data_IF_346088430989
#
_entry.id   IF_346088430989
#
_cell.length_a   1.000
_cell.length_b   1.000
_cell.length_c   1.000
_cell.angle_alpha   90.00
_cell.angle_beta   90.00
_cell.angle_gamma   90.00
#
_symmetry.space_group_name_H-M   'P 1'
#
loop_
_entity.id
_entity.type
_entity.pdbx_description
1 polymer ?
#
# COMPACT_ATOMS: atom_id res chain seq x y z
N UNK A 1 -13.66 34.06 -22.91
CA UNK A 1 -14.58 34.09 -21.98
C UNK A 1 -15.83 33.33 -22.82
N UNK A 2 -16.14 32.64 -22.79
CA UNK A 2 -17.31 31.97 -23.31
C UNK A 2 -17.77 30.90 -22.94
N UNK A 3 -18.95 30.74 -21.89
CA UNK A 3 -19.99 30.67 -21.65
C UNK A 3 -20.08 28.87 -21.55
N UNK A 4 -19.62 28.08 -20.40
CA UNK A 4 -19.62 26.17 -19.98
C UNK A 4 -20.80 26.29 -18.93
N UNK A 5 -21.50 26.94 -19.21
CA UNK A 5 -22.74 26.52 -18.29
C UNK A 5 -23.95 25.71 -18.53
N UNK A 6 -23.83 25.04 -19.18
CA UNK A 6 -25.70 24.64 -20.20
C UNK A 6 -25.22 22.92 -20.32
N UNK A 7 -24.91 22.11 -18.83
CA UNK A 7 -25.31 21.14 -19.13
C UNK A 7 -25.28 20.32 -17.67
N UNK A 8 -26.45 20.77 -17.29
CA UNK A 8 -27.52 20.36 -16.03
C UNK A 8 -28.78 20.87 -16.39
N UNK A 9 -29.39 20.49 -17.74
CA UNK A 9 -30.29 20.98 -18.17
C UNK A 9 -31.84 20.08 -17.60
N UNK A 10 -32.41 20.60 -17.15
CA UNK A 10 -33.88 20.14 -16.03
C UNK A 10 -34.09 19.02 -16.77
N UNK A 11 -34.10 18.64 -18.13
CA UNK A 11 -34.52 17.38 -18.34
C UNK A 11 -33.75 15.94 -17.75
N UNK A 12 -32.13 16.02 -17.29
CA UNK A 12 -31.68 15.20 -16.94
C UNK A 12 -31.77 14.39 -15.46
N UNK A 13 -32.03 15.01 -14.67
CA UNK A 13 -32.88 15.21 -13.50
C UNK A 13 -34.20 14.59 -13.67
N UNK A 14 -35.44 15.06 -14.83
CA UNK A 14 -36.37 14.39 -15.10
C UNK A 14 -36.41 12.76 -15.94
N UNK A 15 -34.98 12.75 -16.44
CA UNK A 15 -34.41 11.30 -16.55
C UNK A 15 -34.47 10.59 -16.11
N UNK A 16 -33.74 10.88 -14.80
CA UNK A 16 -33.42 10.16 -13.56
C UNK A 16 -34.52 9.83 -13.31
N UNK A 17 -35.11 10.47 -12.65
CA UNK A 17 -36.69 10.37 -11.68
C UNK A 17 -37.54 9.54 -12.58
N UNK A 18 -37.91 9.97 -13.88
CA UNK A 18 -38.50 9.14 -14.55
C UNK A 18 -38.05 7.16 -15.02
N UNK A 19 -36.40 7.00 -15.33
CA UNK A 19 -35.52 5.96 -15.25
C UNK A 19 -36.03 5.22 -13.58
N UNK A 20 -35.81 5.30 -12.61
CA UNK A 20 -36.24 5.08 -11.36
C UNK A 20 -37.59 4.83 -11.51
N UNK A 21 -38.77 5.12 -11.80
CA UNK A 21 -39.53 4.87 -11.79
C UNK A 21 -40.08 3.92 -12.83
N UNK A 22 -39.53 3.85 -14.12
CA UNK A 22 -39.54 2.49 -14.77
C UNK A 22 -38.69 0.95 -14.39
N UNK A 23 -37.86 1.18 -13.68
CA UNK A 23 -37.11 -0.10 -12.86
C UNK A 23 -38.54 -0.28 -11.67
N UNK A 24 -39.10 0.51 -10.92
CA UNK A 24 -40.06 0.12 -9.51
C UNK A 24 -41.15 -0.22 -10.48
N UNK A 25 -41.51 -0.05 -11.64
CA UNK A 25 -42.90 -0.61 -12.29
C UNK A 25 -42.53 -2.12 -12.77
N UNK A 26 -41.42 -2.27 -13.20
CA UNK A 26 -40.85 -3.89 -13.58
C UNK A 26 -40.86 -5.11 -12.59
N UNK A 27 -41.63 -6.30 -12.81
CA UNK A 27 -41.25 -7.57 -12.16
C UNK A 27 -40.02 -7.72 -11.82
N UNK A 28 -39.88 -8.28 -10.48
CA UNK A 28 -38.05 -8.14 -10.15
C UNK A 28 -37.48 -9.63 -10.64
N UNK A 29 -38.10 -10.49 -11.33
CA UNK A 29 -37.48 -11.46 -12.10
C UNK A 29 -36.68 -10.86 -13.54
N UNK A 30 -37.85 -10.34 -13.82
CA UNK A 30 -37.38 -10.00 -15.45
C UNK A 30 -36.55 -9.12 -15.08
N UNK A 31 -36.02 -7.49 -14.27
CA UNK A 31 -34.83 -6.89 -14.22
C UNK A 31 -33.97 -7.78 -13.25
N UNK A 32 -33.58 -8.70 -12.91
CA UNK A 32 -32.80 -9.92 -12.45
C UNK A 32 -31.84 -10.63 -13.42
N UNK A 33 -32.82 -11.44 -14.66
CA UNK A 33 -32.54 -12.07 -15.11
C UNK A 33 -32.96 -12.11 -16.87
N UNK A 34 -33.71 -11.10 -17.01
CA UNK A 34 -33.53 -10.79 -18.83
C UNK A 34 -32.91 -9.84 -19.28
N UNK A 35 -31.74 -10.07 -20.18
CA UNK A 35 -30.52 -9.52 -20.53
C UNK A 35 -31.30 -9.03 -22.05
N UNK A 36 -32.00 -9.31 -21.93
CA UNK A 36 -32.67 -8.80 -23.95
C UNK A 36 -33.66 -7.63 -23.72
N UNK A 37 -34.27 -7.86 -22.03
CA UNK A 37 -35.37 -6.27 -21.78
C UNK A 37 -34.16 -5.28 -21.06
N UNK A 38 -33.20 -5.70 -21.12
CA UNK A 38 -32.04 -4.57 -20.60
C UNK A 38 -31.37 -4.17 -21.51
N UNK A 39 -30.56 -4.95 -22.62
CA UNK A 39 -30.44 -3.93 -23.81
C UNK A 39 -31.36 -3.67 -24.13
N UNK A 40 -32.53 -3.65 -24.20
CA UNK A 40 -33.40 -3.05 -25.21
C UNK A 40 -33.51 -1.48 -24.65
N UNK A 41 -33.79 -1.68 -23.49
CA UNK A 41 -33.81 -0.41 -22.42
C UNK A 41 -33.03 0.57 -22.29
N UNK A 42 -31.81 0.36 -22.73
CA UNK A 42 -30.41 1.08 -22.91
C UNK A 42 -30.12 1.59 -24.24
N UNK A 43 -30.83 0.68 -25.21
CA UNK A 43 -30.57 1.16 -26.50
C UNK A 43 -31.78 1.82 -26.98
N UNK A 44 -32.77 1.89 -26.46
CA UNK A 44 -34.21 2.91 -26.78
C UNK A 44 -33.41 4.35 -26.11
N UNK A 45 -32.91 4.05 -24.74
CA UNK A 45 -33.02 5.53 -23.86
C UNK A 45 -31.40 6.19 -24.66
N UNK A 46 -30.54 5.34 -25.54
CA UNK A 46 -29.61 5.61 -25.31
C UNK A 46 -29.22 6.32 -27.21
N UNK A 47 -30.29 5.55 -28.35
CA UNK A 47 -30.00 5.58 -29.57
C UNK A 47 -30.35 6.84 -30.02
N UNK A 48 -30.84 8.05 -29.37
CA UNK A 48 -30.65 8.90 -30.03
C UNK A 48 -29.55 10.49 -29.45
N UNK A 49 -28.44 9.76 -29.01
CA UNK A 49 -28.00 10.80 -28.18
C UNK A 49 -26.54 10.84 -29.74
N UNK A 50 -26.14 11.98 -29.67
CA UNK A 50 -25.09 12.34 -30.59
C UNK A 50 -24.31 12.45 -30.03
N UNK A 51 -23.56 12.56 -29.53
CA UNK A 51 -22.64 12.83 -28.70
C UNK A 51 -21.65 11.75 -27.22
N UNK A 52 -20.92 11.21 -27.35
CA UNK A 52 -20.20 10.26 -26.75
C UNK A 52 -20.57 10.50 -25.08
N UNK A 53 -20.57 11.37 -24.69
CA UNK A 53 -20.63 11.91 -23.47
C UNK A 53 -22.01 11.26 -22.84
N UNK A 54 -23.03 12.08 -23.21
CA UNK A 54 -24.63 12.14 -23.48
C UNK A 54 -24.62 10.50 -22.99
N UNK A 55 -24.46 9.68 -23.73
CA UNK A 55 -24.71 8.30 -23.59
C UNK A 55 -23.90 7.43 -22.42
N UNK A 56 -22.41 8.08 -21.92
CA UNK A 56 -22.31 7.60 -20.60
C UNK A 56 -22.60 7.77 -19.93
N UNK A 57 -23.39 9.04 -19.76
CA UNK A 57 -24.25 10.22 -18.42
C UNK A 57 -25.52 9.17 -18.88
N UNK A 58 -26.22 9.01 -19.58
CA UNK A 58 -27.53 8.01 -19.41
C UNK A 58 -26.81 6.85 -18.82
N UNK A 59 -25.95 6.02 -19.43
CA UNK A 59 -25.65 4.37 -19.00
C UNK A 59 -25.08 4.50 -17.62
N UNK A 60 -24.32 5.10 -17.32
CA UNK A 60 -24.50 5.79 -15.39
C UNK A 60 -25.78 5.68 -14.57
N UNK A 61 -26.54 6.58 -15.28
CA UNK A 61 -27.79 6.93 -14.98
C UNK A 61 -28.67 5.61 -14.69
N UNK A 62 -28.51 4.79 -15.97
CA UNK A 62 -29.22 3.44 -15.91
C UNK A 62 -28.88 2.49 -14.55
N UNK A 63 -27.51 2.72 -14.36
CA UNK A 63 -26.64 1.46 -13.63
C UNK A 63 -26.89 1.89 -12.49
N UNK A 64 -26.85 3.19 -11.92
CA UNK A 64 -26.98 3.56 -10.47
C UNK A 64 -28.36 3.29 -10.10
N UNK A 65 -29.11 3.46 -10.79
CA UNK A 65 -31.04 3.44 -10.28
C UNK A 65 -31.55 1.44 -10.47
N UNK A 66 -30.38 0.91 -11.47
CA UNK A 66 -30.75 -0.64 -11.28
C UNK A 66 -30.15 -1.03 -10.13
N UNK A 67 -29.01 -0.37 -9.31
CA UNK A 67 -28.22 -0.57 -8.25
C UNK A 67 -29.16 -0.51 -7.10
N UNK A 68 -29.89 0.64 -6.87
CA UNK A 68 -30.40 1.09 -6.05
C UNK A 68 -32.34 0.28 -5.79
N UNK A 69 -32.34 -0.19 -7.13
CA UNK A 69 -33.70 -1.20 -7.17
C UNK A 69 -33.89 -2.34 -7.09
N UNK A 70 -32.44 -3.28 -7.12
CA UNK A 70 -32.30 -4.55 -7.51
C UNK A 70 -31.28 -5.20 -6.50
N UNK A 71 -31.91 -5.95 -5.72
CA UNK A 71 -30.41 -6.77 -4.78
C UNK A 71 -29.84 -7.52 -5.49
N UNK A 72 -28.29 -7.09 -5.56
CA UNK A 72 -27.15 -7.68 -6.38
C UNK A 72 -27.03 -9.02 -6.35
N UNK A 73 -27.65 -9.59 -4.82
CA UNK A 73 -27.52 -11.10 -4.68
C UNK A 73 -28.71 -12.00 -5.73
N UNK A 74 -29.61 -11.01 -6.22
CA UNK A 74 -30.64 -11.92 -7.02
C UNK A 74 -30.26 -11.82 -8.19
N UNK A 75 -29.45 -11.12 -9.11
CA UNK A 75 -29.06 -10.83 -10.32
C UNK A 75 -28.23 -11.93 -11.04
N UNK A 76 -29.12 -12.22 -11.87
CA UNK A 76 -28.18 -14.00 -12.81
C UNK A 76 -26.69 -13.16 -13.07
N UNK A 77 -26.18 -14.34 -13.60
CA UNK A 77 -24.90 -14.65 -13.86
C UNK A 77 -24.81 -13.63 -15.01
N UNK A 78 -25.90 -14.27 -16.13
CA UNK A 78 -25.50 -13.48 -17.69
C UNK A 78 -25.76 -11.69 -17.39
N UNK A 79 -26.53 -11.25 -16.83
CA UNK A 79 -27.03 -9.91 -16.17
C UNK A 79 -25.93 -9.31 -15.45
N UNK A 80 -25.61 -9.93 -14.79
CA UNK A 80 -24.16 -9.61 -14.20
C UNK A 80 -23.21 -9.21 -14.93
N UNK A 81 -22.78 -9.90 -16.06
CA UNK A 81 -21.63 -10.02 -17.09
C UNK A 81 -21.79 -8.58 -17.91
N UNK A 82 -23.32 -8.75 -18.30
CA UNK A 82 -23.76 -7.38 -19.73
C UNK A 82 -23.34 -6.09 -18.50
N UNK A 83 -23.90 -6.13 -17.34
CA UNK A 83 -23.59 -5.11 -16.40
C UNK A 83 -22.24 -4.69 -16.57
N UNK A 84 -21.27 -5.25 -16.14
CA UNK A 84 -19.89 -5.41 -16.17
C UNK A 84 -19.24 -4.71 -17.78
N UNK A 85 -20.34 -5.39 -18.64
CA UNK A 85 -19.73 -4.77 -20.27
C UNK A 85 -20.09 -2.96 -19.90
N UNK A 86 -21.23 -2.70 -19.69
CA UNK A 86 -21.78 -1.57 -20.10
C UNK A 86 -20.62 -0.65 -18.69
N UNK A 87 -20.72 -1.41 -17.48
CA UNK A 87 -19.81 -0.21 -16.88
C UNK A 87 -18.35 -0.27 -17.46
N UNK A 88 -18.09 -1.10 -17.73
CA UNK A 88 -16.00 -1.03 -18.36
C UNK A 88 -16.12 -0.07 -19.90
N UNK A 89 -17.68 -0.04 -20.62
CA UNK A 89 -17.96 1.24 -21.61
C UNK A 89 -17.95 2.05 -21.00
N UNK A 90 -18.60 2.90 -19.43
CA UNK A 90 -18.27 4.16 -19.02
C UNK A 90 -17.05 4.06 -19.05
N UNK A 91 -15.76 3.45 -18.54
CA UNK A 91 -14.88 3.59 -17.89
C UNK A 91 -14.48 3.85 -19.34
N UNK A 92 -14.34 3.38 -20.14
CA UNK A 92 -13.85 3.91 -21.71
C UNK A 92 -13.91 5.20 -22.34
N UNK A 93 -14.93 5.87 -22.11
CA UNK A 93 -15.35 6.82 -22.66
C UNK A 93 -16.26 8.21 -21.70
N UNK A 94 -15.80 7.95 -20.98
CA UNK A 94 -16.83 8.76 -19.89
C UNK A 94 -15.61 10.32 -19.73
N UNK A 95 -16.19 11.40 -19.95
CA UNK A 95 -15.51 12.53 -19.97
C UNK A 95 -15.22 12.75 -18.96
N UNK A 96 -14.26 12.69 -18.23
CA UNK A 96 -13.49 12.92 -16.74
C UNK A 96 -13.84 14.43 -16.12
N UNK A 97 -13.37 15.21 -16.77
CA UNK A 97 -13.10 16.85 -16.58
C UNK A 97 -14.92 17.32 -16.28
N UNK A 98 -15.53 16.15 -17.30
CA UNK A 98 -17.07 16.89 -17.13
C UNK A 98 -17.76 15.94 -15.75
N UNK A 99 -17.44 14.90 -15.95
CA UNK A 99 -17.69 13.88 -14.48
C UNK A 99 -17.60 14.49 -13.27
N UNK A 100 -15.89 15.69 -13.11
CA UNK A 100 -15.92 15.64 -11.80
C UNK A 100 -16.37 17.46 -11.51
N UNK A 101 -16.42 18.09 -12.31
CA UNK A 101 -17.90 19.52 -12.35
C UNK A 101 -18.69 19.55 -11.41
N UNK A 102 -19.14 18.13 -11.72
CA UNK A 102 -20.64 17.63 -11.19
C UNK A 102 -20.43 16.80 -10.31
N UNK A 103 -20.80 16.98 -8.67
CA UNK A 103 -20.89 16.19 -7.49
C UNK A 103 -21.69 14.86 -7.74
N UNK A 104 -22.92 14.99 -7.59
CA UNK A 104 -23.78 14.10 -8.28
C UNK A 104 -23.21 12.77 -9.15
N UNK A 105 -22.86 13.28 -10.28
CA UNK A 105 -22.19 12.02 -11.22
C UNK A 105 -20.93 11.65 -10.36
N UNK A 106 -20.38 12.47 -10.00
CA UNK A 106 -18.99 11.49 -9.21
C UNK A 106 -19.40 10.52 -8.29
N UNK A 107 -20.14 11.32 -7.51
CA UNK A 107 -21.11 10.04 -6.68
C UNK A 107 -21.38 8.84 -7.21
N UNK A 108 -22.26 9.04 -8.07
CA UNK A 108 -22.83 7.47 -9.07
C UNK A 108 -21.26 7.25 -9.82
N UNK A 109 -20.53 7.43 -10.26
CA UNK A 109 -19.45 6.76 -10.61
C UNK A 109 -18.60 6.22 -9.53
N UNK A 110 -18.70 6.58 -8.39
CA UNK A 110 -17.70 6.16 -7.21
C UNK A 110 -18.73 4.86 -6.78
N UNK A 111 -19.97 4.95 -6.81
CA UNK A 111 -20.59 4.03 -6.42
C UNK A 111 -20.61 2.59 -7.82
N UNK A 112 -20.72 3.13 -8.71
CA UNK A 112 -20.69 2.25 -9.85
C UNK A 112 -18.88 1.19 -9.93
N UNK A 113 -18.33 2.20 -9.67
CA UNK A 113 -16.53 1.74 -9.01
C UNK A 113 -16.66 0.51 -7.71
N UNK A 114 -17.30 1.26 -6.66
CA UNK A 114 -17.63 -0.02 -5.56
C UNK A 114 -18.24 -1.04 -6.15
N UNK A 115 -19.21 -0.83 -6.75
CA UNK A 115 -20.65 -2.18 -6.77
C UNK A 115 -20.01 -2.76 -8.31
N UNK A 116 -19.26 -2.49 -9.39
CA UNK A 116 -18.93 -3.63 -10.23
C UNK A 116 -17.24 -3.48 -10.50
N UNK A 117 -16.90 -3.21 -9.44
CA UNK A 117 -14.76 -2.83 -10.11
C UNK A 117 -14.69 -3.43 -8.42
N UNK A 118 -15.27 -3.45 -7.54
CA UNK A 118 -14.88 -4.08 -6.03
C UNK A 118 -13.92 -5.48 -6.09
N UNK A 119 -14.02 -6.36 -7.17
CA UNK A 119 -13.01 -7.76 -6.86
C UNK A 119 -13.04 -7.35 -8.98
N UNK A 120 -12.27 -7.13 -8.92
CA UNK A 120 -11.89 -6.92 -10.49
C UNK A 120 -11.04 -8.46 -10.85
N UNK A 121 -11.38 -8.85 -12.23
CA UNK A 121 -10.18 -9.74 -12.74
C UNK A 121 -8.79 -8.67 -13.56
N UNK A 122 -8.38 -9.62 -14.16
CA UNK A 122 -6.76 -9.04 -14.71
C UNK A 122 -7.48 -8.09 -15.90
N UNK A 123 -8.00 -8.35 -16.43
CA UNK A 123 -8.61 -7.89 -17.52
C UNK A 123 -9.41 -6.46 -17.22
N UNK A 124 -10.03 -6.25 -16.12
CA UNK A 124 -10.98 -5.01 -15.31
C UNK A 124 -10.06 -4.14 -14.90
N UNK A 125 -8.91 -4.96 -13.91
CA UNK A 125 -7.80 -4.09 -13.84
C UNK A 125 -6.72 -3.58 -14.42
N UNK A 126 -6.98 -3.69 -15.93
CA UNK A 126 -5.71 -3.33 -16.73
C UNK A 126 -6.96 -2.11 -17.46
N UNK A 127 -8.22 -2.45 -17.38
CA UNK A 127 -9.01 -1.25 -18.05
C UNK A 127 -9.44 -0.28 -17.19
N UNK A 128 -9.02 -0.35 -15.68
CA UNK A 128 -9.39 -0.01 -14.73
C UNK A 128 -8.26 1.39 -14.78
N UNK A 129 -7.09 0.92 -14.72
CA UNK A 129 -5.75 1.64 -14.89
C UNK A 129 -5.56 2.43 -15.70
N UNK A 130 -6.18 1.96 -17.14
CA UNK A 130 -6.09 2.75 -18.56
C UNK A 130 -6.86 3.87 -18.28
N UNK A 131 -8.25 3.72 -17.83
CA UNK A 131 -9.45 4.70 -17.56
C UNK A 131 -8.98 5.56 -16.47
N UNK A 132 -8.27 5.37 -15.50
CA UNK A 132 -7.55 6.05 -14.25
C UNK A 132 -6.00 7.11 -15.07
N UNK A 133 -5.47 6.46 -16.03
CA UNK A 133 -4.77 6.98 -16.57
C UNK A 133 -5.15 8.29 -17.24
N UNK A 134 -5.77 7.88 -18.05
CA UNK A 134 -6.56 9.07 -18.69
C UNK A 134 -6.94 10.22 -18.13
N UNK A 135 -7.81 9.65 -17.50
CA UNK A 135 -7.98 10.49 -15.97
C UNK A 135 -7.11 12.10 -15.55
N UNK A 136 -6.07 11.18 -14.78
CA UNK A 136 -5.29 11.85 -14.31
C UNK A 136 -4.42 12.85 -15.01
N UNK A 137 -4.19 12.38 -16.45
CA UNK A 137 -3.31 13.39 -17.92
C UNK A 137 -4.38 14.33 -18.29
N UNK A 138 -5.59 14.45 -17.95
CA UNK A 138 -6.56 15.30 -18.10
C UNK A 138 -6.84 16.14 -16.91
N UNK A 139 -6.82 15.69 -15.75
CA UNK A 139 -7.06 16.66 -14.55
C UNK A 139 -6.04 16.41 -13.49
N UNK A 140 -5.57 17.92 -13.40
CA UNK A 140 -4.96 18.17 -12.49
C UNK A 140 -4.69 18.52 -10.92
N UNK A 141 -6.30 18.19 -11.03
CA UNK A 141 -6.56 18.07 -9.89
C UNK A 141 -6.81 17.33 -8.51
N UNK A 142 -7.51 17.84 -7.59
CA UNK A 142 -7.55 16.95 -6.02
C UNK A 142 -8.81 16.41 -6.14
N UNK A 143 -10.30 16.15 -6.87
CA UNK A 143 -10.86 15.39 -6.89
C UNK A 143 -10.91 14.23 -7.45
N UNK A 144 -9.47 13.75 -7.71
CA UNK A 144 -9.39 12.21 -8.40
C UNK A 144 -8.79 11.36 -7.55
N UNK A 145 -8.75 11.85 -5.66
CA UNK A 145 -8.38 10.71 -4.33
C UNK A 145 -9.09 9.47 -4.34
N UNK A 146 -10.70 9.65 -4.46
CA UNK A 146 -11.37 8.28 -4.43
C UNK A 146 -10.79 7.65 -5.52
N UNK A 147 -11.13 7.86 -7.38
CA UNK A 147 -10.54 6.91 -7.66
C UNK A 147 -9.07 6.27 -8.22
N UNK A 148 -7.87 7.17 -7.51
CA UNK A 148 -7.07 7.07 -7.15
C UNK A 148 -6.48 5.89 -6.03
N UNK A 149 -7.12 6.13 -4.86
CA UNK A 149 -7.49 5.01 -3.89
C UNK A 149 -7.72 3.87 -4.53
N UNK A 150 -8.95 3.50 -5.35
CA UNK A 150 -9.56 2.37 -5.67
C UNK A 150 -8.89 1.92 -6.69
N UNK A 151 -8.31 2.46 -7.49
CA UNK A 151 -7.27 1.91 -8.95
C UNK A 151 -6.10 1.29 -8.21
N UNK A 152 -5.37 1.86 -7.08
CA UNK A 152 -4.38 1.25 -6.27
C UNK A 152 -4.86 0.17 -5.63
N UNK A 153 -5.95 0.14 -4.66
CA UNK A 153 -6.56 -1.18 -4.16
C UNK A 153 -6.40 -2.15 -5.22
N UNK A 154 -7.47 -2.19 -6.08
CA UNK A 154 -7.62 -3.20 -7.35
C UNK A 154 -5.62 -3.30 -8.35
N UNK A 155 -4.84 -2.66 -8.32
CA UNK A 155 -3.77 -2.77 -8.53
C UNK A 155 -3.53 -3.96 -7.60
N UNK A 156 -3.15 -3.64 -6.26
CA UNK A 156 -2.92 -4.39 -5.17
C UNK A 156 -3.11 -5.78 -5.25
N UNK A 157 -4.10 -5.67 -4.90
CA UNK A 157 -4.82 -7.21 -4.92
C UNK A 157 -4.87 -7.82 -6.32
N UNK A 158 -4.67 -7.70 -7.22
CA UNK A 158 -3.97 -8.42 -8.81
C UNK A 158 -2.09 -8.40 -8.31
N UNK A 159 -1.71 -7.55 -7.53
CA UNK A 159 -0.13 -7.85 -7.29
C UNK A 159 0.67 -7.05 -8.34
N UNK A 160 -0.29 -6.12 -9.49
CA UNK A 160 0.43 -5.21 -9.91
C UNK A 160 1.64 -3.89 -9.73
N UNK A 161 2.24 -4.46 -8.71
CA UNK A 161 3.53 -3.67 -7.93
C UNK A 161 3.89 -2.13 -9.39
N UNK A 162 4.58 -3.05 -9.65
CA UNK A 162 5.46 -1.81 -10.98
C UNK A 162 4.04 -1.28 -11.49
N UNK A 163 2.93 -1.03 -11.54
CA UNK A 163 1.97 -0.12 -12.00
C UNK A 163 1.52 0.67 -11.11
N UNK A 164 1.71 0.26 -9.68
CA UNK A 164 1.70 1.35 -8.81
C UNK A 164 2.55 2.24 -8.23
N UNK A 165 3.82 1.45 -8.31
CA UNK A 165 5.12 2.34 -8.40
C UNK A 165 5.01 3.36 -9.37
N UNK A 166 4.84 3.21 -11.05
CA UNK A 166 4.41 4.14 -12.03
C UNK A 166 3.71 5.41 -11.96
N UNK A 167 2.20 5.19 -11.05
CA UNK A 167 1.61 5.96 -10.77
C UNK A 167 2.26 7.20 -9.57
N UNK A 168 2.93 6.46 -8.91
CA UNK A 168 3.95 7.39 -7.87
C UNK A 168 4.83 8.05 -8.34
N UNK A 169 5.28 7.58 -9.48
CA UNK A 169 6.39 8.52 -10.08
C UNK A 169 5.95 9.31 -11.20
N UNK A 170 4.80 8.90 -12.03
CA UNK A 170 4.10 9.92 -12.91
C UNK A 170 3.63 11.32 -12.53
N UNK A 171 2.44 10.64 -10.97
CA UNK A 171 1.26 11.48 -10.33
C UNK A 171 1.77 11.80 -9.23
N UNK A 172 2.57 11.70 -8.49
CA UNK A 172 3.74 12.03 -7.32
C UNK A 172 2.00 12.05 -6.51
N UNK A 173 1.80 10.94 -6.49
CA UNK A 173 1.09 10.56 -5.42
C UNK A 173 1.18 9.73 -4.27
N UNK A 174 1.99 10.60 -3.14
CA UNK A 174 2.42 10.64 -1.59
C UNK A 174 1.98 11.72 -1.18
N UNK A 175 1.33 13.02 -1.40
CA UNK A 175 1.62 13.96 -0.66
C UNK A 175 0.50 14.27 0.45
N UNK A 176 0.66 14.05 1.90
CA UNK A 176 -0.27 14.38 2.83
C UNK A 176 -0.51 15.26 2.53
N UNK A 177 0.33 16.29 2.03
CA UNK A 177 -0.16 17.88 2.18
C UNK A 177 -0.64 18.88 1.07
N UNK A 178 -0.89 17.63 0.02
CA UNK A 178 -2.04 17.69 -1.39
C UNK A 178 -2.99 17.24 -1.03
N UNK A 179 -3.32 16.31 0.42
CA UNK A 179 -4.59 15.74 1.02
C UNK A 179 -4.73 16.68 1.79
N UNK A 180 -5.88 17.57 0.96
CA UNK A 180 -7.30 18.65 1.83
C UNK A 180 -8.41 18.32 2.36
N UNK A 181 -9.20 18.79 3.05
CA UNK A 181 -10.59 18.47 3.51
C UNK A 181 -11.44 17.29 2.80
N UNK A 182 -10.83 16.02 3.33
CA UNK A 182 -11.50 14.84 2.02
C UNK A 182 -13.44 14.97 2.63
N UNK A 183 -14.15 14.08 1.64
CA UNK A 183 -15.42 13.72 2.32
C UNK A 183 -15.12 12.39 3.02
N UNK A 184 -15.20 12.67 4.40
CA UNK A 184 -14.45 12.42 5.42
C UNK A 184 -15.22 10.88 5.87
N UNK A 185 -15.93 10.09 5.37
CA UNK A 185 -16.42 9.22 5.68
C UNK A 185 -15.93 7.93 4.64
N UNK A 186 -15.09 7.35 3.29
CA UNK A 186 -14.68 6.50 3.00
C UNK A 186 -12.78 6.67 2.84
N UNK A 187 -12.04 7.68 3.11
CA UNK A 187 -11.14 8.16 3.20
C UNK A 187 -10.40 7.62 4.33
N UNK A 188 -11.27 8.40 5.44
CA UNK A 188 -10.59 7.95 6.90
C UNK A 188 -10.26 6.75 7.08
N UNK A 189 -10.91 5.62 6.57
CA UNK A 189 -11.25 4.48 6.71
C UNK A 189 -10.02 3.54 6.14
N UNK A 190 -9.93 4.21 4.57
CA UNK A 190 -8.85 3.27 3.94
C UNK A 190 -7.70 3.95 3.54
N UNK A 191 -7.22 5.00 4.14
CA UNK A 191 -5.74 5.80 3.55
C UNK A 191 -4.89 5.13 4.53
N UNK A 192 -5.19 4.34 5.80
CA UNK A 192 -3.83 3.64 6.38
C UNK A 192 -3.80 2.33 4.89
N UNK A 193 -4.75 1.87 4.48
CA UNK A 193 -4.77 0.49 3.45
C UNK A 193 -4.15 0.70 2.32
N UNK A 194 -4.20 1.89 1.56
CA UNK A 194 -3.71 3.09 0.29
C UNK A 194 -2.01 3.18 0.63
N UNK A 195 -1.66 3.98 1.66
CA UNK A 195 -0.31 4.22 1.99
C UNK A 195 0.45 2.96 2.10
N UNK A 196 -0.22 1.88 2.93
CA UNK A 196 0.80 0.70 3.26
C UNK A 196 0.37 0.05 1.87
N UNK A 197 0.17 -0.11 0.46
CA UNK A 197 -0.42 -0.51 -0.57
C UNK A 197 0.82 0.23 -1.29
N UNK A 198 0.63 1.43 -1.33
CA UNK A 198 2.36 2.34 -2.12
C UNK A 198 3.35 1.70 -1.49
N UNK A 199 3.59 2.00 -0.50
CA UNK A 199 4.89 1.20 0.62
C UNK A 199 5.58 0.34 0.26
N UNK A 200 4.44 -1.05 0.31
CA UNK A 200 4.42 -2.19 -0.17
C UNK A 200 4.81 -2.38 -1.26
N UNK A 201 3.97 -1.44 -2.78
CA UNK A 201 5.18 -1.97 -3.96
C UNK A 201 6.53 -1.33 -4.29
N UNK A 202 6.44 -0.22 -3.15
CA UNK A 202 8.03 0.16 -3.61
C UNK A 202 8.72 -0.44 -2.75
N UNK A 203 8.57 -1.50 -1.76
CA UNK A 203 9.92 -2.81 -1.17
C UNK A 203 9.76 -3.50 -2.52
N UNK A 204 8.67 -4.09 -2.77
CA UNK A 204 9.12 -4.83 -3.83
C UNK A 204 9.78 -4.51 -4.93
N UNK A 205 9.26 -3.44 -5.66
CA UNK A 205 9.85 -2.87 -6.84
C UNK A 205 11.48 -2.36 -6.50
N UNK A 206 12.06 -1.97 -5.45
CA UNK A 206 13.39 -2.11 -4.44
C UNK A 206 13.42 -0.47 -4.74
N UNK A 207 12.51 0.61 -4.19
CA UNK A 207 12.41 2.27 -4.22
C UNK A 207 12.44 2.29 -2.35
N UNK A 208 13.65 1.80 -1.72
CA UNK A 208 13.35 1.53 -0.48
C UNK A 208 13.69 2.74 0.43
N UNK A 209 14.19 4.28 -0.25
CA UNK A 209 14.19 5.32 0.58
C UNK A 209 12.63 6.06 0.95
N UNK A 210 11.75 5.68 -0.56
CA UNK A 210 10.59 6.08 -0.66
C UNK A 210 9.57 5.08 0.19
N UNK A 211 10.42 3.88 -0.12
CA UNK A 211 9.16 3.18 1.16
C UNK A 211 8.69 3.35 2.34
N UNK A 212 10.34 3.71 2.81
CA UNK A 212 10.22 3.69 4.09
C UNK A 212 9.51 5.07 4.69
N UNK A 213 9.44 6.06 4.12
CA UNK A 213 8.44 7.34 3.96
C UNK A 213 6.90 7.06 4.03
N UNK A 214 6.71 6.14 3.32
CA UNK A 214 4.75 6.03 3.08
C UNK A 214 4.65 4.68 4.05
N UNK A 215 5.80 3.90 4.35
CA UNK A 215 5.35 2.92 5.68
C UNK A 215 5.40 3.65 7.09
N UNK A 216 6.23 5.08 7.29
CA UNK A 216 6.26 5.37 8.34
C UNK A 216 4.76 5.98 8.46
N UNK A 217 4.45 6.71 7.45
CA UNK A 217 3.15 7.49 7.32
C UNK A 217 2.13 6.67 7.19
N UNK A 218 2.20 5.44 6.77
CA UNK A 218 1.05 4.44 7.28
C UNK A 218 0.47 4.43 8.59
N UNK A 219 1.70 4.32 9.32
CA UNK A 219 2.10 3.99 10.31
C UNK A 219 1.52 4.94 11.61
N UNK A 220 1.77 6.59 11.20
CA UNK A 220 1.16 7.45 11.68
C UNK A 220 -0.55 7.80 11.34
N UNK A 221 -0.89 7.31 10.05
CA UNK A 221 -2.47 7.72 9.93
C UNK A 221 -3.16 6.37 10.98
N UNK A 222 -2.46 5.29 11.22
CA UNK A 222 -3.60 3.96 11.98
C UNK A 222 -4.10 4.58 13.36
N UNK A 223 -5.13 5.12 12.89
CA UNK A 223 -5.94 5.59 14.61
C UNK A 223 -6.26 3.78 14.97
N UNK A 224 -5.79 3.26 15.67
CA UNK A 224 -6.05 2.06 16.58
C UNK A 224 -6.73 1.11 16.43
N UNK A 225 -6.95 0.95 15.29
CA UNK A 225 -7.70 -0.40 14.81
C UNK A 225 -7.35 -1.29 13.52
N UNK A 226 -5.78 -1.55 13.48
CA UNK A 226 -5.18 -1.74 12.53
C UNK A 226 -5.44 -3.50 13.26
N UNK A 227 -5.52 -5.05 12.08
CA UNK A 227 -6.06 -6.24 12.21
C UNK A 227 -4.20 -6.53 12.68
N UNK A 228 -4.39 -7.71 13.48
CA UNK A 228 -3.06 -8.02 14.03
C UNK A 228 -1.62 -8.21 12.90
N UNK A 229 -2.81 -8.95 12.11
CA UNK A 229 -1.98 -9.52 10.81
C UNK A 229 -0.87 -8.34 10.05
N UNK A 230 -2.11 -7.33 10.16
CA UNK A 230 -1.53 -6.17 9.55
C UNK A 230 -0.35 -5.30 9.97
N UNK A 231 -0.65 -5.33 11.25
CA UNK A 231 0.48 -4.83 11.92
C UNK A 231 1.28 -5.61 12.00
N UNK A 232 1.62 -6.90 12.28
CA UNK A 232 3.20 -7.70 12.00
C UNK A 232 3.25 -7.67 10.88
N UNK A 233 2.87 -7.91 9.95
CA UNK A 233 3.38 -7.11 8.13
C UNK A 233 4.42 -6.25 8.10
N UNK A 234 3.46 -4.75 8.58
CA UNK A 234 4.48 -3.83 8.46
C UNK A 234 5.55 -3.43 9.42
N UNK A 235 5.45 -4.24 10.73
CA UNK A 235 6.65 -4.39 11.79
C UNK A 235 7.86 -4.76 11.17
N UNK A 236 7.41 -6.09 9.82
CA UNK A 236 8.23 -6.57 9.37
C UNK A 236 9.16 -5.80 8.19
N UNK A 237 7.75 -5.03 7.34
CA UNK A 237 8.57 -4.24 6.78
C UNK A 237 9.49 -3.34 6.95
N UNK A 238 9.06 -2.58 8.57
CA UNK A 238 9.79 -1.47 8.83
C UNK A 238 11.41 -2.10 9.56
N UNK A 239 11.28 -3.08 10.04
CA UNK A 239 12.15 -3.52 10.08
C UNK A 239 13.60 -4.00 8.81
N UNK A 240 13.04 -4.31 8.31
CA UNK A 240 13.59 -4.68 6.84
C UNK A 240 14.40 -3.32 6.16
N UNK A 241 13.35 -2.58 6.19
CA UNK A 241 13.97 -0.68 5.42
C UNK A 241 14.85 -0.55 6.44
N UNK A 242 14.36 -0.48 8.09
CA UNK A 242 15.50 -0.31 8.50
C UNK A 242 16.99 -0.56 8.13
N UNK A 243 17.03 -2.07 8.27
CA UNK A 243 18.59 -2.74 8.26
C UNK A 243 18.78 -2.11 6.93
N UNK A 244 18.08 -2.18 5.51
CA UNK A 244 18.72 -1.86 4.78
C UNK A 244 18.84 -0.34 4.30
N UNK A 245 18.41 0.68 4.92
CA UNK A 245 19.05 1.81 4.96
C UNK A 245 19.75 2.10 6.25
N UNK A 246 20.13 1.38 7.01
CA UNK A 246 20.79 1.87 8.58
C UNK A 246 20.31 3.35 8.71
N UNK A 247 19.22 2.92 8.67
CA UNK A 247 18.16 4.41 9.23
C UNK A 247 18.16 4.31 10.75
N UNK A 248 18.28 4.84 11.41
CA UNK A 248 18.18 5.08 13.08
C UNK A 248 16.72 4.60 13.36
N UNK A 249 16.12 3.56 14.32
CA UNK A 249 14.78 3.47 14.87
C UNK A 249 14.64 4.38 15.98
N UNK A 250 15.22 5.67 16.26
CA UNK A 250 14.65 7.09 17.13
C UNK A 250 12.87 7.47 16.93
N UNK A 251 12.71 7.06 15.96
CA UNK A 251 11.22 7.32 15.42
C UNK A 251 10.21 6.59 15.77
N UNK A 252 10.22 5.32 15.52
CA UNK A 252 9.58 4.43 16.16
C UNK A 252 8.83 4.63 18.06
N UNK A 253 8.64 5.59 18.36
CA UNK A 253 7.98 5.77 19.25
C UNK A 253 6.50 6.30 19.46
N UNK A 254 5.99 5.09 18.81
CA UNK A 254 4.55 5.18 18.05
C UNK A 254 3.68 3.42 18.45
N UNK A 255 3.15 3.47 19.56
CA UNK A 255 1.92 2.87 19.99
C UNK A 255 2.05 1.66 19.60
N UNK A 256 2.86 0.88 20.46
CA UNK A 256 3.09 -0.68 21.21
C UNK A 256 2.62 -1.10 21.88
N UNK A 257 1.25 -1.12 22.57
CA UNK A 257 0.41 -1.30 23.74
C UNK A 257 -0.69 -1.82 23.53
N UNK A 258 -1.47 -2.50 22.27
CA UNK A 258 -2.40 -3.45 22.23
C UNK A 258 -2.33 -5.05 21.19
N UNK A 259 -0.73 -5.49 21.08
CA UNK A 259 -0.65 -6.48 20.78
C UNK A 259 0.60 -7.19 21.37
N UNK A 260 -0.35 -8.42 22.12
CA UNK A 260 1.04 -9.04 23.16
C UNK A 260 1.38 -10.36 21.93
N UNK A 261 2.10 -10.01 21.05
CA UNK A 261 2.92 -11.07 19.54
C UNK A 261 4.66 -11.44 20.08
N UNK A 262 4.75 -12.28 19.78
CA UNK A 262 6.11 -12.98 19.78
C UNK A 262 6.87 -12.58 18.75
N UNK A 263 6.35 -11.94 17.49
CA UNK A 263 6.87 -11.66 16.36
C UNK A 263 7.99 -9.74 16.81
N UNK A 264 6.66 -9.06 17.92
CA UNK A 264 7.36 -7.77 17.74
C UNK A 264 8.51 -7.58 18.73
N UNK A 265 8.54 -8.79 19.98
CA UNK A 265 9.68 -8.51 20.61
C UNK A 265 10.95 -8.86 19.49
N UNK A 266 10.92 -9.80 19.11
CA UNK A 266 12.18 -10.48 17.77
C UNK A 266 12.49 -9.25 17.15
N UNK A 267 12.07 -8.60 16.64
CA UNK A 267 12.10 -7.28 15.89
C UNK A 267 12.87 -6.16 16.62
N UNK A 268 12.08 -6.04 17.77
CA UNK A 268 13.12 -5.33 18.53
C UNK A 268 14.00 -5.62 18.86
N UNK A 269 14.58 -6.60 19.04
CA UNK A 269 15.45 -7.64 19.69
C UNK A 269 16.69 -7.33 18.39
N UNK A 270 15.75 -7.71 16.46
CA UNK A 270 17.23 -7.64 15.79
C UNK A 270 17.30 -5.93 15.84
N UNK A 271 16.59 -5.22 16.00
CA UNK A 271 17.24 -4.25 15.72
C UNK A 271 18.10 -3.56 16.78
N UNK A 272 17.68 -3.53 17.60
CA UNK A 272 18.77 -3.41 19.06
C UNK A 272 19.70 -3.88 18.86
N UNK A 273 20.16 -5.20 18.52
CA UNK A 273 20.77 -6.25 18.39
C UNK A 273 22.20 -5.29 17.03
N UNK A 274 21.40 -5.07 16.41
CA UNK A 274 22.30 -4.31 15.01
C UNK A 274 22.64 -3.44 15.36
N UNK A 275 22.09 -2.46 16.85
CA UNK A 275 22.30 -0.64 16.89
C UNK A 275 23.67 -1.06 18.09
N UNK A 276 23.66 -1.77 18.99
CA UNK A 276 24.67 -2.34 19.68
C UNK A 276 25.74 -3.49 19.31
N UNK A 277 25.72 -3.39 17.61
CA UNK A 277 26.67 -4.45 16.81
C UNK A 277 26.83 -5.64 17.74
N UNK A 278 25.64 -6.29 18.68
CA UNK A 278 25.63 -7.65 19.21
C UNK A 278 25.22 -8.76 17.75
N UNK A 279 26.39 -8.81 17.43
CA UNK A 279 26.17 -9.45 15.76
C UNK A 279 25.51 -11.47 16.37
N UNK A 280 25.61 -11.98 17.52
CA UNK A 280 25.89 -13.29 17.58
C UNK A 280 24.00 -13.12 17.47
N UNK A 281 23.80 -12.16 18.67
CA UNK A 281 22.24 -12.01 19.13
C UNK A 281 21.32 -11.71 17.73
N UNK A 282 22.34 -11.03 17.36
CA UNK A 282 21.30 -10.46 15.42
C UNK A 282 21.03 -11.63 14.77
N UNK A 283 22.40 -12.48 14.46
CA UNK A 283 21.79 -13.51 13.80
C UNK A 283 20.52 -14.91 14.09
N UNK A 284 21.00 -14.74 15.82
CA UNK A 284 20.02 -15.80 16.09
C UNK A 284 18.38 -15.30 16.23
N UNK A 285 18.33 -13.64 16.20
CA UNK A 285 16.90 -12.96 16.23
C UNK A 285 16.29 -13.21 15.04
N UNK A 286 17.14 -12.75 14.13
CA UNK A 286 17.08 -12.85 12.91
C UNK A 286 16.59 -14.37 12.10
N UNK A 287 17.75 -15.15 12.36
CA UNK A 287 16.68 -16.80 11.94
C UNK A 287 15.07 -16.78 12.79
N UNK A 288 15.62 -16.57 13.85
CA UNK A 288 13.64 -16.55 14.66
C UNK A 288 12.60 -15.45 13.97
N UNK A 289 13.02 -15.05 13.91
CA UNK A 289 12.11 -13.99 13.28
C UNK A 289 11.16 -14.46 11.59
N UNK A 290 12.54 -14.59 10.96
CA UNK A 290 12.21 -16.02 9.85
C UNK A 290 11.17 -17.23 9.61
N UNK A 291 11.39 -17.59 10.84
CA UNK A 291 10.94 -19.11 11.11
C UNK A 291 9.45 -18.45 11.52
N UNK A 292 8.94 -17.48 12.25
CA UNK A 292 8.05 -16.92 12.77
C UNK A 292 7.17 -16.34 11.74
N UNK A 293 7.16 -16.04 10.44
CA UNK A 293 6.40 -15.37 9.63
C UNK A 293 5.65 -16.46 8.91
N UNK A 294 4.02 -16.59 9.24
CA UNK A 294 3.18 -17.82 8.77
C UNK A 294 2.30 -17.21 7.86
N UNK A 295 1.67 -15.91 7.66
CA UNK A 295 0.79 -15.57 6.50
C UNK A 295 1.26 -15.93 5.57
N UNK A 296 0.08 -16.17 4.32
CA UNK A 296 0.37 -15.88 2.80
C UNK A 296 1.25 -14.43 2.49
N UNK A 297 0.87 -13.22 3.12
CA UNK A 297 1.45 -12.11 2.80
C UNK A 297 2.90 -11.91 3.10
N UNK A 298 3.36 -12.00 4.29
CA UNK A 298 4.64 -12.40 4.91
C UNK A 298 5.51 -13.07 4.08
N UNK A 299 4.69 -14.07 3.38
CA UNK A 299 6.24 -15.19 2.25
C UNK A 299 6.21 -14.50 1.13
N UNK A 300 5.46 -13.61 1.07
CA UNK A 300 6.10 -12.56 -0.22
C UNK A 300 7.24 -11.61 0.16
N UNK A 301 7.10 -11.10 1.57
CA UNK A 301 8.01 -10.65 2.20
C UNK A 301 9.39 -11.44 2.20
N UNK A 302 9.04 -12.55 2.97
CA UNK A 302 10.42 -14.04 2.59
C UNK A 302 11.18 -13.96 1.57
N UNK A 303 10.53 -13.26 0.38
CA UNK A 303 12.00 -13.66 -0.93
C UNK A 303 12.72 -12.11 -0.41
N UNK A 304 12.94 -11.04 0.23
CA UNK A 304 13.59 -10.70 0.61
C UNK A 304 14.38 -10.39 1.37
N UNK A 305 14.33 -11.34 2.27
CA UNK A 305 14.83 -11.73 3.95
C UNK A 305 15.81 -13.08 2.80
N UNK A 306 16.86 -12.81 2.32
CA UNK A 306 17.41 -13.42 1.45
C UNK A 306 18.79 -14.25 2.61
N UNK A 307 19.62 -15.04 2.17
CA UNK A 307 20.72 -15.27 2.52
C UNK A 307 21.80 -13.64 2.37
N UNK A 308 21.52 -13.55 0.57
CA UNK A 308 22.52 -12.39 0.22
C UNK A 308 22.15 -11.16 1.34
N UNK A 309 20.76 -10.50 1.74
CA UNK A 309 20.11 -9.85 2.48
C UNK A 309 21.06 -9.89 4.28
N UNK A 310 21.02 -11.13 4.52
CA UNK A 310 21.40 -11.35 5.73
C UNK A 310 23.04 -10.95 5.80
N UNK A 311 23.65 -11.62 4.60
CA UNK A 311 25.22 -10.76 4.39
C UNK A 311 25.30 -9.71 4.75
N UNK A 312 24.41 -9.47 4.04
CA UNK A 312 24.51 -7.65 3.91
C UNK A 312 24.20 -6.66 4.91
N UNK A 313 23.07 -7.25 5.58
CA UNK A 313 23.01 -6.46 6.95
C UNK A 313 23.91 -6.79 7.50
N UNK A 314 24.69 -8.25 7.78
CA UNK A 314 25.40 -8.23 9.18
C UNK A 314 26.73 -7.37 8.47
N UNK A 315 27.54 -7.67 7.08
CA UNK A 315 28.60 -6.33 6.85
C UNK A 315 28.55 -5.16 7.29
N UNK A 316 27.35 -4.67 7.63
CA UNK A 316 26.97 -3.21 7.56
C UNK A 316 27.32 -2.75 8.91
N UNK A 317 26.28 -3.82 10.16
CA UNK A 317 27.06 -3.72 11.21
C UNK A 317 28.24 -3.99 11.66
N UNK A 318 29.25 -4.66 11.04
CA UNK A 318 30.23 -4.97 11.13
C UNK A 318 31.19 -3.25 10.54
N UNK A 319 30.29 -3.05 9.54
CA UNK A 319 31.17 -1.93 9.22
C UNK A 319 30.96 -0.66 9.92
N UNK A 320 29.64 -0.89 10.65
CA UNK A 320 29.23 0.37 11.56
C UNK A 320 30.05 0.48 12.96
N UNK A 321 30.65 -0.99 13.25
CA UNK A 321 31.38 -0.96 14.29
C UNK A 321 32.94 -0.77 14.51
N UNK A 322 33.13 -1.35 13.01
CA UNK A 322 34.35 -1.11 12.43
C UNK A 322 34.95 0.46 12.65
N UNK A 323 34.12 1.46 11.94
CA UNK A 323 33.66 3.19 12.10
C UNK A 323 34.14 3.32 13.76
N UNK A 324 33.54 2.76 14.19
CA UNK A 324 33.26 3.03 16.19
C UNK A 324 34.76 2.45 16.67
N UNK A 325 35.16 1.90 16.42
CA UNK A 325 36.94 1.17 16.61
C UNK A 325 37.69 1.87 16.52
N UNK A 326 37.55 1.97 14.72
CA UNK A 326 38.89 3.17 14.44
C UNK A 326 38.58 4.85 14.58
N UNK A 327 37.72 5.11 15.38
CA UNK A 327 37.70 6.30 16.10
C UNK A 327 38.62 6.43 17.27
N UNK A 328 38.36 5.44 17.82
CA UNK A 328 39.17 5.02 19.06
C UNK A 328 40.45 4.60 18.75
N UNK A 329 40.98 3.60 18.45
CA UNK A 329 42.48 2.77 17.93
C UNK A 329 43.01 3.34 17.17
N UNK A 330 42.65 4.44 16.04
CA UNK A 330 43.41 4.91 14.98
C UNK A 330 43.68 3.98 13.88
N UNK A 331 43.67 4.54 12.20
CA UNK A 331 43.95 3.92 11.31
C UNK A 331 44.97 2.86 11.10
N UNK A 332 46.05 2.65 11.69
CA UNK A 332 46.68 1.65 11.99
C UNK A 332 46.44 -0.11 12.45
N UNK A 333 45.15 -0.06 12.87
CA UNK A 333 44.26 -1.16 13.45
C UNK A 333 43.52 -1.97 12.23
N UNK A 334 43.15 -1.21 11.20
CA UNK A 334 42.16 -1.33 10.34
C UNK A 334 42.36 -3.15 10.27
N UNK A 335 43.36 -3.87 9.71
CA UNK A 335 43.60 -4.89 9.00
C UNK A 335 43.91 -6.27 10.22
N UNK A 336 44.14 -5.59 11.63
CA UNK A 336 43.73 -6.56 12.62
C UNK A 336 42.29 -6.41 13.51
N UNK A 337 41.32 -5.36 12.98
CA UNK A 337 40.05 -5.43 13.08
C UNK A 337 39.43 -6.47 12.43
N UNK A 338 39.73 -6.44 10.77
CA UNK A 338 39.17 -7.12 9.77
C UNK A 338 39.50 -8.54 9.97
N UNK A 339 40.51 -9.03 10.59
CA UNK A 339 41.40 -10.24 10.56
C UNK A 339 40.21 -11.14 12.13
N UNK A 340 40.04 -9.98 12.83
CA UNK A 340 39.08 -10.49 14.50
C UNK A 340 38.00 -10.64 13.78
N UNK A 341 37.71 -9.56 12.78
CA UNK A 341 35.62 -9.77 12.41
C UNK A 341 35.57 -11.03 11.31
N UNK A 342 36.86 -11.19 10.66
CA UNK A 342 36.49 -12.74 9.57
C UNK A 342 36.93 -14.01 10.47
N UNK A 343 37.51 -13.85 11.41
CA UNK A 343 37.63 -15.36 12.46
C UNK A 343 36.08 -15.45 13.19
N UNK A 344 35.51 -14.27 13.46
CA UNK A 344 34.47 -14.83 14.18
C UNK A 344 33.14 -14.68 13.07
N UNK A 345 33.23 -14.45 12.22
CA UNK A 345 32.74 -14.89 10.42
C UNK A 345 32.33 -16.44 10.45
N UNK A 346 34.03 -16.87 10.76
CA UNK A 346 34.36 -18.28 10.37
C UNK A 346 34.15 -19.12 11.78
N UNK A 347 34.35 -18.95 12.82
CA UNK A 347 33.44 -19.37 13.60
C UNK A 347 32.11 -19.09 13.78
N UNK A 348 31.21 -18.76 13.43
CA UNK A 348 30.28 -18.53 13.39
C UNK A 348 29.34 -19.04 11.75
N UNK A 349 30.20 -19.63 10.63
CA UNK A 349 29.60 -20.14 9.90
C UNK A 349 29.48 -21.75 10.36
N UNK A 350 30.22 -22.38 11.05
CA UNK A 350 31.03 -23.27 11.72
C UNK A 350 29.86 -23.84 12.56
N UNK A 351 29.31 -22.90 13.66
CA UNK A 351 28.56 -22.76 14.31
C UNK A 351 27.38 -23.25 13.70
N UNK A 352 26.66 -22.71 12.65
CA UNK A 352 25.43 -22.49 12.13
C UNK A 352 25.24 -23.73 10.83
N UNK A 353 26.13 -24.21 10.47
CA UNK A 353 26.10 -24.84 9.52
C UNK A 353 25.03 -25.68 8.91
N UNK A 354 24.73 -26.00 9.84
CA UNK A 354 23.55 -26.62 9.98
C UNK A 354 22.01 -26.42 9.90
N UNK A 355 22.32 -24.70 9.66
CA UNK A 355 21.30 -23.87 9.14
C UNK A 355 21.35 -23.32 7.52
N UNK A 356 22.79 -24.05 7.17
CA UNK A 356 22.55 -23.65 5.79
C UNK A 356 23.21 -21.90 5.60
N UNK A 357 23.58 -21.07 6.66
CA UNK A 357 23.80 -19.99 6.60
C UNK A 357 25.07 -19.50 6.45
N UNK A 358 25.58 -19.18 5.37
CA UNK A 358 27.06 -18.57 5.03
C UNK A 358 27.54 -17.80 4.08
N UNK A 359 27.87 -16.78 5.61
CA UNK A 359 28.20 -15.38 5.93
C UNK A 359 29.88 -15.37 5.05
N UNK A 360 29.86 -14.18 4.04
CA UNK A 360 31.26 -14.22 3.26
C UNK A 360 31.90 -13.38 3.95
N UNK A 361 33.53 -13.26 3.83
CA UNK A 361 33.90 -12.74 3.96
C UNK A 361 34.01 -11.02 4.16
N UNK A 362 34.39 -10.07 5.25
CA UNK A 362 34.09 -9.23 5.40
C UNK A 362 35.58 -8.00 5.24
N UNK A 363 35.54 -7.14 4.28
CA UNK A 363 36.45 -5.80 4.35
C UNK A 363 36.06 -4.48 4.60
N UNK A 364 36.39 -4.14 5.67
CA UNK A 364 36.17 -2.54 5.93
C UNK A 364 36.01 -1.54 4.56
N UNK A 365 34.84 -0.84 4.78
CA UNK A 365 35.04 -0.06 3.10
C UNK A 365 36.17 1.36 4.24
N UNK A 366 37.48 1.41 3.00
CA UNK A 366 37.74 2.60 3.07
C UNK A 366 36.81 3.82 2.50
N UNK A 367 36.01 4.38 3.39
CA UNK A 367 35.56 5.80 2.66
C UNK A 367 36.67 7.16 2.19
N UNK A 368 36.41 7.10 1.31
CA UNK A 368 36.90 8.55 0.87
C UNK A 368 36.09 9.77 1.08
N UNK A 369 36.43 9.92 2.41
CA UNK A 369 35.58 11.24 2.80
C UNK A 369 35.10 11.82 2.21
N UNK A 370 33.73 11.57 1.48
CA UNK A 370 32.45 13.09 1.44
C UNK A 370 31.38 12.76 2.74
N UNK A 371 31.96 13.76 3.27
CA UNK A 371 31.61 14.76 4.45
C UNK A 371 29.74 14.92 3.73
N UNK A 372 28.64 13.43 4.06
CA UNK A 372 27.70 13.95 3.97
C UNK A 372 26.74 12.82 4.28
N UNK A 373 26.14 12.49 5.47
CA UNK A 373 24.97 11.52 5.80
C UNK A 373 24.95 11.70 7.46
N UNK A 374 24.40 12.41 8.52
CA UNK A 374 23.75 12.30 9.41
C UNK A 374 24.42 12.54 10.90
N UNK A 375 24.87 13.34 11.34
CA UNK A 375 25.44 12.72 13.10
C UNK A 375 24.91 11.98 13.57
N UNK A 376 25.70 10.58 13.83
CA UNK A 376 25.30 10.01 15.32
C UNK A 376 24.83 10.30 16.35
N UNK A 377 23.88 11.02 17.10
CA UNK A 377 23.64 11.24 18.25
C UNK A 377 24.20 10.21 19.68
N UNK A 378 25.00 10.52 20.44
CA UNK A 378 25.38 9.02 21.39
C UNK A 378 24.42 9.49 22.39
N UNK A 379 23.09 9.72 22.00
CA UNK A 379 22.40 9.61 23.46
C UNK A 379 21.24 9.02 23.28
N UNK A 380 21.06 7.65 23.22
CA UNK A 380 19.54 7.14 23.46
C UNK A 380 20.01 5.67 24.10
N UNK A 381 21.24 5.85 25.02
CA UNK A 381 21.02 3.79 25.23
C UNK A 381 20.35 4.22 26.79
N UNK A 382 19.06 5.34 27.05
CA UNK A 382 18.08 5.19 28.09
C UNK A 382 16.80 4.96 28.01
N UNK A 383 16.27 4.99 27.12
CA UNK A 383 14.99 4.41 26.75
C UNK A 383 14.20 2.94 26.51
N UNK A 384 15.52 1.77 26.86
CA UNK A 384 15.12 0.64 27.09
C UNK A 384 15.01 -0.15 28.29
N UNK A 385 15.05 0.98 29.39
CA UNK A 385 14.52 1.05 30.96
C UNK A 385 12.97 0.92 31.36
N UNK A 386 12.29 1.44 30.39
CA UNK A 386 10.94 1.56 30.66
C UNK A 386 10.14 0.45 29.93
N UNK A 387 10.49 -0.08 29.32
CA UNK A 387 9.97 -1.21 28.49
C UNK A 387 9.45 -2.85 29.51
N UNK A 388 10.92 -2.71 30.65
CA UNK A 388 10.93 -3.77 31.07
C UNK A 388 10.58 -3.75 32.75
N UNK A 389 10.00 -2.36 32.91
CA UNK A 389 9.35 -2.27 34.13
C UNK A 389 7.83 -2.54 33.83
N UNK A 390 7.52 -2.65 32.87
CA UNK A 390 6.12 -2.58 32.76
C UNK A 390 5.83 -3.99 32.49
N UNK A 391 6.48 -4.74 31.93
CA UNK A 391 5.90 -6.23 32.00
C UNK A 391 6.50 -7.51 33.64
N UNK A 392 6.62 -6.37 34.42
CA UNK A 392 7.07 -7.00 35.15
C UNK A 392 5.59 -7.18 36.32
N UNK A 393 4.60 -6.33 36.31
CA UNK A 393 4.24 -5.99 36.96
C UNK A 393 2.52 -6.73 37.00
N UNK A 394 2.22 -7.84 36.76
CA UNK A 394 1.18 -8.43 36.31
C UNK A 394 1.84 -10.42 36.65
N UNK A 395 2.37 -10.63 37.85
CA UNK A 395 2.84 -11.78 38.52
C UNK A 395 2.49 -11.53 40.29
N UNK A 396 1.17 -11.31 40.44
CA UNK A 396 0.10 -11.87 41.83
C UNK A 396 -0.82 -10.83 41.80
N UNK A 397 -1.75 -11.60 41.39
CA UNK A 397 -3.26 -12.03 42.25
C UNK A 397 -4.00 -12.74 41.90
#
# INVERSE_FOLDING_TARGET
MNTVSHFATKSNVDLVKSLSQVFENIHIDTLTSDTDFFKDCVSRTTSNLGQKWDKCFILLTILHNYQETVNVKMISLPMKGLISSYALDILSSIDFVMLYQQREFCEMFNNLLISNFAKCNEFQVQRLYESFLRCANCNSDKSLYFFQMFTVDQLFQNQLYSKIVYLIEEFKIADIESIGSFDERYINDNLFSYFHWLGYSLIIEGSSEHAYKLIMTALLVTNEKIELSTFHLLLTEIAYLTLKLNVPYENMSIIILKYRTKLLPRVLDILQNFYTYDYESFLCNYTLMVLHFKNKRQKLMLSLFTEKFLTFSIHQLLQNKASTLLRVCGSTSVDQIEDEFNRKIEEMNSKYAEYLISIGPFKIQREKTTHDRFPLHSSLCYSLGLVHSIMDTDTKT
#
